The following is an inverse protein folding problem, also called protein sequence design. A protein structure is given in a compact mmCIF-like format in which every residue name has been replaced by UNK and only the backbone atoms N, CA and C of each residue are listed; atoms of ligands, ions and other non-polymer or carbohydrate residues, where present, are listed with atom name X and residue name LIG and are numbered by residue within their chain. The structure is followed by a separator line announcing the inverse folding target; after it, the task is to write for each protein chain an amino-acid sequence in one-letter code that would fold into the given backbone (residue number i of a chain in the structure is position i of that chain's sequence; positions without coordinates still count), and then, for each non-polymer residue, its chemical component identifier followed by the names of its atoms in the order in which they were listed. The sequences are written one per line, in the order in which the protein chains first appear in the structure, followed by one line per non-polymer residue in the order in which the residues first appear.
data_IF_037153972748
#
_entry.id   IF_037153972748
#
_cell.length_a   1.000
_cell.length_b   1.000
_cell.length_c   1.000
_cell.angle_alpha   90.00
_cell.angle_beta   90.00
_cell.angle_gamma   90.00
#
_symmetry.space_group_name_H-M   'P 1'
#
loop_
_entity.id
_entity.type
_entity.pdbx_description
1 polymer ?
#
# COMPACT_ATOMS: atom_id res chain seq x y z
N UNK A 1 -3.96 -9.09 -0.83
CA UNK A 1 -4.51 -8.23 -0.84
C UNK A 1 -6.25 -8.21 -0.88
N UNK A 2 -6.78 -8.82 -1.08
CA UNK A 2 -8.49 -9.82 -1.12
C UNK A 2 -8.56 -9.19 0.45
N UNK A 3 -7.82 -10.29 1.02
CA UNK A 3 -7.83 -10.32 2.56
C UNK A 3 -7.05 -9.08 3.80
N UNK A 4 -6.07 -8.69 2.83
CA UNK A 4 -6.30 -7.36 3.41
C UNK A 4 -7.27 -6.21 3.53
N UNK A 5 -8.37 -5.99 2.71
CA UNK A 5 -9.06 -5.11 2.28
C UNK A 5 -10.23 -5.90 3.17
N UNK A 6 -10.51 -6.63 3.70
CA UNK A 6 -11.28 -7.56 4.15
C UNK A 6 -10.91 -7.38 5.61
N UNK A 7 -9.96 -7.09 6.10
CA UNK A 7 -9.37 -7.08 7.72
C UNK A 7 -9.79 -5.44 7.96
N UNK A 8 -9.20 -4.87 6.59
CA UNK A 8 -9.36 -3.11 7.04
C UNK A 8 -11.04 -3.06 7.19
N UNK A 9 -11.48 -3.42 6.29
CA UNK A 9 -13.09 -3.24 6.43
C UNK A 9 -13.28 -3.74 7.99
N UNK A 10 -13.31 -4.93 8.15
CA UNK A 10 -13.70 -5.35 9.65
C UNK A 10 -12.92 -4.40 10.97
N UNK A 11 -11.94 -4.01 10.57
CA UNK A 11 -11.15 -3.05 11.88
C UNK A 11 -11.82 -1.71 11.62
N UNK A 12 -12.39 -1.54 10.48
CA UNK A 12 -13.45 0.14 10.43
C UNK A 12 -14.56 0.00 11.03
N UNK A 13 -15.17 -1.04 10.49
CA UNK A 13 -16.64 -1.54 11.23
C UNK A 13 -16.27 -1.45 12.62
N UNK A 14 -15.78 -2.22 13.31
CA UNK A 14 -15.48 -2.45 14.82
C UNK A 14 -14.77 -1.35 15.76
N UNK A 15 -13.93 0.27 14.79
CA UNK A 15 -14.19 0.70 15.41
C UNK A 15 -15.09 1.92 15.17
N UNK A 16 -16.09 1.52 14.38
CA UNK A 16 -17.51 2.38 14.69
C UNK A 16 -18.56 2.09 15.36
N UNK A 17 -17.73 0.20 15.49
CA UNK A 17 -19.05 0.28 16.74
C UNK A 17 -18.76 0.33 18.13
N UNK A 18 -17.11 0.84 18.39
CA UNK A 18 -16.52 1.37 19.86
C UNK A 18 -17.07 3.11 19.64
N UNK A 19 -16.67 3.39 18.61
CA UNK A 19 -17.27 4.72 18.69
C UNK A 19 -18.71 5.43 18.92
N UNK A 20 -19.54 4.30 18.07
CA UNK A 20 -21.02 4.67 18.14
C UNK A 20 -21.41 4.15 20.05
N UNK A 21 -20.93 2.67 20.16
CA UNK A 21 -20.94 2.44 22.20
C UNK A 21 -20.79 4.07 23.28
N UNK A 22 -19.48 4.31 22.60
CA UNK A 22 -19.06 5.34 23.26
C UNK A 22 -19.75 6.77 23.67
N UNK A 23 -20.19 7.57 22.39
CA UNK A 23 -21.19 8.45 22.37
C UNK A 23 -22.55 8.33 22.56
N UNK A 24 -23.23 7.12 22.80
CA UNK A 24 -24.39 6.74 23.08
C UNK A 24 -24.74 6.16 24.73
N UNK A 25 -23.48 5.19 25.17
CA UNK A 25 -23.90 4.66 26.66
C UNK A 25 -23.03 5.08 27.71
N UNK A 26 -21.16 5.39 26.83
CA UNK A 26 -20.42 5.39 27.80
C UNK A 26 -20.15 6.62 28.31
N UNK A 27 -19.63 7.97 26.92
CA UNK A 27 -19.08 9.19 27.29
C UNK A 27 -20.16 10.42 26.58
N UNK A 28 -20.26 11.19 27.19
CA UNK A 28 -20.71 12.83 26.62
C UNK A 28 -20.16 12.85 25.62
N UNK A 29 -20.66 13.23 24.35
CA UNK A 29 -20.68 14.01 23.16
C UNK A 29 -19.17 14.66 23.26
N UNK A 30 -19.17 16.04 23.97
CA UNK A 30 -17.84 16.44 24.37
C UNK A 30 -16.66 16.38 24.76
N UNK A 31 -16.36 14.93 25.18
CA UNK A 31 -15.42 13.56 25.36
C UNK A 31 -15.02 13.47 24.07
N UNK A 32 -16.39 12.61 23.44
CA UNK A 32 -16.03 11.52 22.14
C UNK A 32 -15.53 12.83 20.87
N UNK A 33 -16.05 13.77 20.26
CA UNK A 33 -15.80 14.67 19.62
C UNK A 33 -14.52 15.15 19.33
N UNK A 34 -13.57 15.48 20.34
CA UNK A 34 -12.23 15.65 19.63
C UNK A 34 -11.48 14.48 19.49
N UNK A 35 -11.96 13.69 20.40
CA UNK A 35 -11.09 12.01 19.80
C UNK A 35 -11.05 11.42 18.12
N UNK A 36 -12.73 11.52 17.99
CA UNK A 36 -13.08 11.22 16.63
C UNK A 36 -12.22 12.56 15.45
N UNK A 37 -11.88 13.83 16.02
CA UNK A 37 -11.33 14.29 15.19
C UNK A 37 -9.81 13.86 15.10
N UNK A 38 -9.23 14.15 16.39
CA UNK A 38 -7.54 13.22 16.29
C UNK A 38 -7.73 11.92 15.13
N UNK A 39 -8.70 10.93 15.41
CA UNK A 39 -8.56 9.92 14.02
C UNK A 39 -8.81 10.04 13.10
N UNK A 40 -9.82 11.33 12.75
CA UNK A 40 -9.51 11.74 11.34
C UNK A 40 -8.87 12.08 10.61
N UNK A 41 -8.05 12.79 11.54
CA UNK A 41 -6.73 13.98 10.95
C UNK A 41 -5.36 12.49 10.99
N UNK A 42 -5.35 11.46 12.44
CA UNK A 42 -4.47 10.51 11.90
C UNK A 42 -4.68 10.04 10.48
N UNK A 43 -5.40 9.53 9.74
CA UNK A 43 -5.77 9.06 8.60
C UNK A 43 -4.70 10.44 7.49
N UNK A 44 -4.56 12.00 7.57
CA UNK A 44 -4.18 12.45 7.09
C UNK A 44 -3.09 12.30 7.47
N UNK A 45 -2.65 12.27 8.07
CA UNK A 45 -0.87 12.37 8.49
C UNK A 45 -0.47 10.85 8.17
N UNK A 46 -1.04 9.36 8.21
CA UNK A 46 -0.36 8.43 7.28
C UNK A 46 -0.25 8.34 6.03
N UNK A 47 -1.33 8.84 5.17
CA UNK A 47 -1.19 9.65 3.60
C UNK A 47 0.40 10.33 3.70
N UNK A 48 0.32 11.15 4.40
CA UNK A 48 1.87 12.18 4.30
C UNK A 48 2.79 11.04 4.34
N UNK A 49 2.61 10.60 5.34
CA UNK A 49 3.99 9.19 5.65
C UNK A 49 4.52 8.18 4.71
N UNK A 50 2.78 7.94 4.07
CA UNK A 50 2.82 6.73 2.99
C UNK A 50 3.90 7.71 1.84
N UNK A 51 3.09 8.93 1.32
CA UNK A 51 3.63 9.93 0.17
C UNK A 51 5.05 10.29 0.70
N UNK A 52 5.50 10.35 1.41
CA UNK A 52 7.04 10.65 1.92
C UNK A 52 7.75 9.03 1.90
N UNK A 53 7.72 8.00 1.90
CA UNK A 53 8.21 6.74 1.67
C UNK A 53 7.79 6.30 0.28
N UNK A 54 6.90 6.06 -0.25
CA UNK A 54 7.00 5.72 -1.51
C UNK A 54 6.59 6.73 -2.61
N UNK A 55 6.88 8.22 -2.89
CA UNK A 55 6.59 8.97 -3.53
C UNK A 55 5.25 8.98 -4.72
N UNK A 56 4.48 8.36 -4.03
CA UNK A 56 3.34 7.83 -5.19
C UNK A 56 1.96 8.58 -3.81
N UNK A 57 0.93 9.55 -4.60
CA UNK A 57 0.13 10.17 -3.77
C UNK A 57 -0.74 8.78 -2.89
N UNK A 58 -1.68 8.45 -1.96
CA UNK A 58 -1.92 8.02 -1.61
C UNK A 58 -3.92 7.46 -1.66
N UNK A 59 -3.63 6.53 -2.45
CA UNK A 59 -4.78 6.27 -3.26
C UNK A 59 -5.33 4.30 -2.53
N UNK A 60 -6.49 4.02 -3.01
CA UNK A 60 -6.67 2.77 -2.82
C UNK A 60 -5.52 1.77 -3.77
N UNK A 61 -5.56 2.72 -5.11
CA UNK A 61 -5.15 1.30 -6.27
C UNK A 61 -3.12 1.56 -5.55
N UNK A 62 -3.02 2.26 -5.35
CA UNK A 62 -1.24 2.68 -4.80
C UNK A 62 -1.17 1.65 -3.94
N UNK A 63 -2.07 1.86 -3.26
CA UNK A 63 -1.68 1.02 -1.35
C UNK A 63 -2.01 -0.53 -1.85
N UNK A 64 -2.81 -0.89 -3.12
CA UNK A 64 -3.18 -2.34 -3.54
C UNK A 64 -2.01 -2.80 -4.15
N UNK A 65 -0.93 -1.53 -4.97
CA UNK A 65 0.40 -2.43 -5.76
C UNK A 65 1.22 -2.14 -4.85
N UNK A 66 1.58 -1.66 -3.58
CA UNK A 66 2.74 -1.58 -2.77
C UNK A 66 2.16 -2.72 -1.94
N UNK A 67 1.51 -3.07 -1.52
CA UNK A 67 0.85 -4.85 -0.62
C UNK A 67 1.30 -5.63 -1.74
N UNK A 68 0.74 -6.22 -2.97
CA UNK A 68 0.85 -6.53 -3.70
C UNK A 68 2.85 -6.96 -4.21
N UNK A 69 3.53 -5.86 -4.56
CA UNK A 69 4.68 -5.71 -4.26
C UNK A 69 5.54 -6.43 -3.34
N UNK A 70 5.43 -5.72 -2.10
CA UNK A 70 5.36 -6.11 -0.75
C UNK A 70 5.17 -7.59 -0.86
N UNK A 71 3.58 -8.24 -1.14
CA UNK A 71 3.92 -9.83 -0.90
C UNK A 71 4.58 -10.58 -1.77
N UNK A 72 4.58 -9.90 -2.74
CA UNK A 72 5.87 -10.83 -3.96
C UNK A 72 7.31 -10.86 -3.41
N UNK A 73 7.79 -9.74 -3.05
CA UNK A 73 9.28 -9.86 -2.44
C UNK A 73 9.59 -10.58 -1.51
N UNK A 74 7.94 -10.46 -0.22
CA UNK A 74 8.32 -11.47 1.03
C UNK A 74 8.22 -13.20 0.13
N UNK A 75 7.67 -13.04 -0.33
CA UNK A 75 7.64 -14.91 -1.42
C UNK A 75 9.02 -15.21 -1.74
N UNK A 76 9.14 -14.27 -3.09
CA UNK A 76 10.60 -14.57 -3.50
C UNK A 76 11.70 -14.67 -2.45
N UNK A 77 11.65 -13.69 -1.78
CA UNK A 77 13.21 -13.96 -0.05
C UNK A 77 12.84 -15.39 0.32
N UNK A 78 11.38 -15.87 0.44
CA UNK A 78 11.40 -16.73 1.06
C UNK A 78 11.63 -18.44 0.40
N UNK A 79 11.53 -17.85 -1.30
CA UNK A 79 11.98 -18.67 -1.97
C UNK A 79 13.37 -19.18 -2.26
N UNK A 80 13.99 -18.32 -1.81
CA UNK A 80 15.74 -17.78 -2.13
C UNK A 80 16.12 -17.46 -3.67
N UNK A 81 14.82 -16.93 -4.00
CA UNK A 81 15.22 -16.33 -5.22
C UNK A 81 15.88 -15.13 -5.42
N UNK A 82 17.40 -15.61 -6.13
CA UNK A 82 18.30 -14.65 -6.63
C UNK A 82 17.78 -13.14 -6.88
N UNK A 83 17.74 -12.42 -6.50
CA UNK A 83 17.18 -10.77 -6.97
C UNK A 83 18.19 -10.26 -8.12
N UNK A 84 19.28 -11.10 -7.60
CA UNK A 84 20.72 -10.65 -8.75
C UNK A 84 20.77 -10.88 -9.98
N UNK A 85 20.83 -12.21 -10.02
CA UNK A 85 20.05 -13.24 -11.32
C UNK A 85 19.16 -12.79 -12.38
N UNK A 86 18.25 -12.67 -11.59
CA UNK A 86 17.20 -12.02 -12.39
C UNK A 86 17.11 -10.54 -13.01
N UNK A 87 17.49 -9.44 -12.02
CA UNK A 87 18.23 -8.84 -12.53
C UNK A 87 19.14 -8.34 -13.70
N UNK A 88 20.26 -8.95 -13.20
CA UNK A 88 21.48 -9.27 -14.35
C UNK A 88 20.34 -9.60 -16.13
N UNK A 89 19.40 -11.05 -15.74
CA UNK A 89 18.78 -11.36 -16.95
C UNK A 89 17.56 -10.72 -17.85
N UNK A 90 17.12 -9.50 -17.30
CA UNK A 90 16.74 -8.39 -17.36
C UNK A 90 17.22 -7.40 -18.25
N UNK A 91 18.20 -6.85 -17.53
CA UNK A 91 19.11 -6.05 -18.39
C UNK A 91 19.44 -6.48 -19.75
N UNK A 92 20.01 -8.15 -19.49
CA UNK A 92 20.18 -8.26 -21.17
C UNK A 92 19.38 -8.39 -22.46
N UNK A 93 17.74 -8.76 -21.78
CA UNK A 93 16.84 -8.61 -21.98
C UNK A 93 16.46 -7.19 -22.87
N UNK A 94 16.82 -5.87 -21.94
CA UNK A 94 16.53 -4.59 -22.49
C UNK A 94 17.20 -4.59 -23.53
N UNK A 95 18.57 -4.71 -23.10
CA UNK A 95 19.42 -4.41 -24.36
C UNK A 95 19.31 -5.21 -25.54
N UNK A 96 18.93 -6.12 -25.53
CA UNK A 96 18.86 -6.70 -26.89
C UNK A 96 17.98 -6.81 -27.11
N UNK A 97 16.25 -6.02 -26.54
CA UNK A 97 15.09 -5.02 -27.59
C UNK A 97 15.42 -4.12 -28.00
N UNK A 98 16.61 -3.37 -27.29
CA UNK A 98 16.78 -1.91 -27.77
C UNK A 98 17.67 -1.95 -29.19
N UNK A 99 18.62 -2.91 -29.16
CA UNK A 99 19.68 -3.84 -30.23
C UNK A 99 18.31 -3.66 -31.33
N UNK A 100 17.62 -4.43 -31.15
CA UNK A 100 16.55 -5.00 -32.40
C UNK A 100 15.84 -3.86 -32.74
N UNK A 101 15.18 -3.19 -31.91
CA UNK A 101 14.59 -1.83 -32.03
C UNK A 101 15.52 -0.45 -32.82
N UNK A 102 16.71 -0.64 -32.50
CA UNK A 102 18.07 0.03 -33.64
C UNK A 102 18.27 -0.79 -34.96
N UNK A 103 18.23 -1.58 -35.19
CA UNK A 103 18.54 -2.30 -36.13
C UNK A 103 17.12 -2.15 -37.24
N UNK A 104 15.88 -2.14 -37.10
CA UNK A 104 14.44 -2.03 -37.41
C UNK A 104 14.50 -0.57 -37.64
N UNK A 105 14.51 0.73 -37.30
CA UNK A 105 15.05 1.79 -37.47
C UNK A 105 15.85 2.27 -38.45
N UNK A 106 16.52 1.18 -38.94
CA UNK A 106 18.15 1.03 -40.11
C UNK A 106 17.22 0.91 -41.54
N UNK A 107 16.33 -0.04 -41.43
CA UNK A 107 15.73 -0.88 -42.86
C UNK A 107 14.59 0.32 -43.65
#
# INVERSE_FOLDING_TARGET
VAAAGVATFAFLAAQFGVLFNWVFFVFDWNLVEPVTYFLGYTCTWFGIVFYARTGVEWSYDSTRDYLRQWRRDALLKRQGFDFAAHAATREKLDNTERQLAALRVRD
#
